data_IF_903020606616
#
_entry.id   IF_903020606616
#
_cell.length_a   1.000
_cell.length_b   1.000
_cell.length_c   1.000
_cell.angle_alpha   90.00
_cell.angle_beta   90.00
_cell.angle_gamma   90.00
#
_symmetry.space_group_name_H-M   'P 1'
#
loop_
_entity.id
_entity.type
_entity.pdbx_description
1 polymer ?
#
# COMPACT_ATOMS: atom_id res chain seq x y z
N UNK A 1 -27.01 -4.14 10.52
CA UNK A 1 -27.29 -5.71 10.92
C UNK A 1 -28.21 -6.66 10.15
N UNK A 2 -28.93 -6.05 9.26
CA UNK A 2 -30.04 -6.50 8.52
C UNK A 2 -29.61 -7.20 7.00
N UNK A 3 -28.74 -6.98 6.13
CA UNK A 3 -27.70 -7.15 5.33
C UNK A 3 -27.63 -7.94 5.06
N UNK A 4 -26.80 -8.30 6.02
CA UNK A 4 -25.81 -10.00 5.65
C UNK A 4 -26.73 -11.14 5.91
N UNK A 5 -27.78 -11.00 6.59
CA UNK A 5 -28.66 -12.50 6.42
C UNK A 5 -29.07 -12.71 5.64
N UNK A 6 -29.29 -12.11 4.51
CA UNK A 6 -30.11 -12.95 3.35
C UNK A 6 -28.95 -13.45 2.21
N UNK A 7 -27.55 -13.22 2.72
CA UNK A 7 -26.88 -14.16 1.96
C UNK A 7 -26.16 -15.35 2.15
N UNK A 8 -26.78 -16.14 3.02
CA UNK A 8 -26.37 -17.58 3.43
C UNK A 8 -27.04 -18.70 2.23
N UNK A 9 -27.88 -18.40 1.72
CA UNK A 9 -28.26 -19.53 0.83
C UNK A 9 -28.41 -19.90 -0.36
N UNK A 10 -27.32 -18.93 -0.89
CA UNK A 10 -26.79 -19.18 -2.48
C UNK A 10 -25.55 -19.43 -2.67
N UNK A 11 -25.24 -20.56 -3.49
CA UNK A 11 -23.84 -20.57 -3.62
C UNK A 11 -23.10 -20.02 -4.69
N UNK A 12 -22.51 -19.01 -4.08
CA UNK A 12 -21.74 -17.52 -4.33
C UNK A 12 -20.44 -18.54 -5.22
N UNK A 13 -20.05 -18.14 -6.20
CA UNK A 13 -19.27 -17.73 -6.98
C UNK A 13 -18.45 -16.90 -6.72
N UNK A 14 -17.22 -16.70 -6.35
CA UNK A 14 -16.33 -15.35 -5.49
C UNK A 14 -15.20 -15.46 -6.98
N UNK A 15 -14.79 -14.37 -7.04
CA UNK A 15 -13.37 -13.67 -7.83
C UNK A 15 -12.43 -13.13 -6.94
N UNK A 16 -11.59 -13.38 -6.85
CA UNK A 16 -10.48 -13.48 -5.42
C UNK A 16 -9.74 -11.87 -6.07
N UNK A 17 -9.44 -10.93 -5.39
CA UNK A 17 -7.90 -9.89 -5.70
C UNK A 17 -7.21 -10.75 -5.16
N UNK A 18 -6.93 -10.94 -3.80
CA UNK A 18 -6.00 -11.52 -3.37
C UNK A 18 -6.53 -12.55 -2.18
N UNK A 19 -4.91 -12.94 -1.13
CA UNK A 19 -6.04 -14.07 -0.43
C UNK A 19 -7.03 -13.11 1.08
N UNK A 20 -7.23 -11.93 1.00
CA UNK A 20 -7.76 -11.26 1.92
C UNK A 20 -8.96 -11.09 1.23
N UNK A 21 -9.23 -10.58 -0.42
CA UNK A 21 -9.63 -9.86 -1.01
C UNK A 21 -10.64 -11.11 -1.76
N UNK A 22 -11.98 -10.58 -1.72
CA UNK A 22 -13.12 -11.43 -2.48
C UNK A 22 -14.00 -10.57 -3.25
N UNK A 23 -14.13 -10.26 -4.61
CA UNK A 23 -15.50 -9.95 -4.64
C UNK A 23 -16.65 -11.03 -5.33
N UNK A 24 -17.84 -11.25 -4.64
CA UNK A 24 -18.97 -12.02 -4.40
C UNK A 24 -19.99 -12.12 -5.84
N UNK A 25 -19.92 -13.31 -6.29
CA UNK A 25 -20.84 -13.11 -7.37
C UNK A 25 -22.34 -13.96 -7.64
N UNK A 26 -22.92 -13.11 -7.13
CA UNK A 26 -24.65 -13.95 -7.35
C UNK A 26 -25.39 -13.84 -8.83
N UNK A 27 -25.59 -15.28 -9.27
CA UNK A 27 -25.93 -15.66 -10.71
C UNK A 27 -27.10 -15.39 -11.37
N UNK A 28 -27.82 -14.60 -10.14
CA UNK A 28 -29.19 -13.74 -10.57
C UNK A 28 -29.50 -12.59 -10.80
N UNK A 29 -28.51 -11.49 -9.94
CA UNK A 29 -28.35 -9.98 -10.14
C UNK A 29 -27.17 -9.90 -9.69
N UNK A 30 -26.08 -9.16 -10.92
CA UNK A 30 -24.75 -8.84 -10.92
C UNK A 30 -24.55 -8.18 -9.78
N UNK A 31 -24.30 -7.88 -8.69
CA UNK A 31 -24.02 -7.19 -7.39
C UNK A 31 -22.81 -7.22 -7.08
N UNK A 32 -21.69 -7.07 -7.69
CA UNK A 32 -20.09 -7.16 -7.30
C UNK A 32 -19.59 -6.36 -6.23
N UNK A 33 -19.96 -6.68 -5.06
CA UNK A 33 -19.44 -5.39 -3.75
C UNK A 33 -17.52 -5.83 -4.04
N UNK A 34 -16.83 -5.03 -4.27
CA UNK A 34 -15.77 -5.11 -3.33
C UNK A 34 -15.81 -5.27 -1.58
N UNK A 35 -15.67 -6.11 -0.95
CA UNK A 35 -15.30 -6.24 0.70
C UNK A 35 -14.89 -5.33 1.53
N UNK A 36 -13.86 -4.77 0.83
CA UNK A 36 -13.17 -3.79 1.53
C UNK A 36 -13.32 -2.16 1.41
N UNK A 37 -13.74 -2.18 0.28
CA UNK A 37 -14.37 -0.51 -0.48
C UNK A 37 -16.16 -0.50 0.25
N UNK A 38 -16.65 -1.47 0.01
CA UNK A 38 -18.12 -2.06 0.21
C UNK A 38 -18.80 -1.20 -1.32
N UNK A 39 -18.26 -0.84 -2.33
CA UNK A 39 -18.38 -0.19 -3.37
C UNK A 39 -18.38 -1.31 -4.45
N UNK A 40 -19.34 -1.06 -5.79
CA UNK A 40 -19.68 -1.50 -6.67
C UNK A 40 -18.10 -1.59 -7.28
N UNK A 41 -17.59 -2.44 -8.46
CA UNK A 41 -17.27 -2.86 -9.10
C UNK A 41 -16.96 -2.11 -10.14
N UNK A 42 -16.28 -1.09 -10.84
CA UNK A 42 -16.10 -0.22 -12.14
C UNK A 42 -16.47 -1.12 -13.05
N UNK A 43 -17.57 -0.32 -14.15
CA UNK A 43 -17.88 -1.16 -15.29
C UNK A 43 -16.53 -1.37 -16.44
N UNK A 44 -15.60 -0.39 -15.74
CA UNK A 44 -14.28 -0.89 -16.98
C UNK A 44 -13.47 -2.21 -16.28
N UNK A 45 -13.49 -2.30 -14.99
CA UNK A 45 -12.75 -3.53 -14.28
C UNK A 45 -13.50 -4.90 -15.07
N UNK A 46 -14.63 -4.88 -14.85
CA UNK A 46 -15.48 -5.82 -15.30
C UNK A 46 -15.37 -6.37 -16.85
N UNK A 47 -15.76 -5.69 -17.53
CA UNK A 47 -15.18 -5.48 -19.22
C UNK A 47 -13.76 -6.21 -18.92
N UNK A 48 -12.81 -5.57 -18.42
CA UNK A 48 -11.63 -6.14 -18.38
C UNK A 48 -11.37 -7.48 -17.95
N UNK A 49 -12.13 -8.11 -17.15
CA UNK A 49 -12.35 -9.37 -16.45
C UNK A 49 -12.98 -10.35 -17.63
N UNK A 50 -13.82 -9.82 -18.28
CA UNK A 50 -14.86 -10.42 -18.81
C UNK A 50 -13.50 -10.54 -20.02
N UNK A 51 -12.66 -9.51 -20.84
CA UNK A 51 -11.40 -10.08 -22.06
C UNK A 51 -10.67 -10.59 -21.44
N UNK A 52 -10.14 -11.27 -20.40
CA UNK A 52 -9.57 -11.71 -19.83
C UNK A 52 -9.75 -13.28 -19.67
N UNK A 53 -11.30 -13.63 -19.24
CA UNK A 53 -11.80 -14.87 -19.45
C UNK A 53 -11.84 -15.31 -20.49
N UNK A 54 -12.24 -14.56 -21.89
CA UNK A 54 -12.50 -15.14 -23.60
C UNK A 54 -10.81 -15.11 -23.75
N UNK A 55 -9.83 -14.00 -23.56
CA UNK A 55 -8.57 -14.77 -24.22
C UNK A 55 -7.92 -15.90 -23.55
N UNK A 56 -8.04 -15.87 -22.41
CA UNK A 56 -7.82 -17.14 -22.03
C UNK A 56 -8.18 -18.59 -21.73
N UNK A 57 -9.62 -18.21 -22.60
CA UNK A 57 -10.64 -19.70 -22.94
C UNK A 57 -10.67 -20.07 -21.07
N UNK A 58 -10.99 -19.50 -19.98
CA UNK A 58 -11.14 -19.68 -19.02
C UNK A 58 -12.24 -20.70 -18.42
N UNK A 59 -11.88 -21.92 -18.08
CA UNK A 59 -13.99 -22.32 -18.01
C UNK A 59 -13.93 -22.12 -16.32
N UNK A 60 -13.14 -22.41 -15.32
CA UNK A 60 -13.83 -22.29 -14.01
C UNK A 60 -12.80 -21.22 -13.46
N UNK A 61 -13.84 -20.98 -12.11
CA UNK A 61 -12.87 -19.97 -11.24
C UNK A 61 -11.56 -20.09 -10.61
N UNK A 62 -10.93 -21.53 -10.31
CA UNK A 62 -9.63 -21.89 -10.08
C UNK A 62 -8.80 -21.40 -11.40
N UNK A 63 -8.65 -21.88 -12.20
CA UNK A 63 -8.25 -21.31 -13.19
C UNK A 63 -7.59 -19.88 -13.51
N UNK A 64 -8.56 -19.01 -13.28
CA UNK A 64 -8.62 -17.47 -13.53
C UNK A 64 -8.03 -17.17 -12.23
N UNK A 65 -7.47 -18.00 -11.07
CA UNK A 65 -6.77 -17.47 -9.72
C UNK A 65 -5.54 -17.55 -9.83
N UNK A 66 -5.62 -19.17 -10.84
CA UNK A 66 -3.79 -19.65 -10.79
C UNK A 66 -3.51 -18.78 -12.09
N UNK A 67 -4.12 -17.90 -12.99
CA UNK A 67 -3.43 -17.20 -13.81
C UNK A 67 -3.15 -15.76 -13.45
N UNK A 68 -4.16 -15.54 -12.34
CA UNK A 68 -4.14 -14.07 -11.55
C UNK A 68 -2.55 -14.23 -10.79
N UNK A 69 -2.53 -15.36 -10.22
CA UNK A 69 -1.22 -15.72 -9.16
C UNK A 69 0.18 -15.59 -10.44
N UNK A 70 0.38 -16.68 -11.26
CA UNK A 70 0.87 -16.69 -12.20
C UNK A 70 1.96 -15.26 -12.46
N UNK A 71 0.95 -14.39 -12.99
CA UNK A 71 0.89 -12.99 -13.83
C UNK A 71 1.69 -11.91 -12.17
N UNK A 72 1.57 -12.12 -11.34
CA UNK A 72 1.95 -11.42 -10.21
C UNK A 72 3.03 -11.93 -9.94
N UNK A 73 3.08 -13.12 -9.70
CA UNK A 73 4.73 -13.66 -9.53
C UNK A 73 5.31 -13.30 -10.98
N UNK A 74 5.29 -13.31 -12.00
CA UNK A 74 5.82 -12.92 -13.15
C UNK A 74 6.34 -11.30 -13.47
N UNK A 75 5.38 -10.85 -12.96
CA UNK A 75 5.46 -9.40 -12.74
C UNK A 75 6.18 -9.15 -11.91
N UNK A 76 6.04 -9.86 -10.96
CA UNK A 76 7.52 -9.30 -9.22
C UNK A 76 8.58 -9.49 -9.63
N UNK A 77 8.72 -11.19 -10.74
CA UNK A 77 10.10 -11.59 -10.74
C UNK A 77 10.72 -10.51 -11.89
N UNK A 78 9.82 -9.90 -13.05
CA UNK A 78 10.51 -8.92 -13.99
C UNK A 78 11.46 -7.80 -13.28
N UNK A 79 10.68 -7.46 -12.51
CA UNK A 79 10.44 -6.33 -12.12
C UNK A 79 12.19 -6.50 -10.97
N UNK A 80 12.07 -6.96 -10.10
CA UNK A 80 13.35 -7.63 -9.24
C UNK A 80 14.16 -7.94 -10.00
N UNK A 81 14.69 -9.28 -10.94
CA UNK A 81 15.20 -8.90 -12.21
C UNK A 81 16.14 -7.76 -12.68
N UNK A 82 15.02 -7.27 -13.21
CA UNK A 82 15.45 -6.17 -13.75
C UNK A 82 16.26 -4.59 -12.82
N UNK A 83 15.85 -4.66 -11.51
CA UNK A 83 16.24 -3.84 -10.47
C UNK A 83 17.67 -4.86 -9.81
N UNK A 84 17.74 -5.85 -9.73
CA UNK A 84 19.27 -6.71 -9.50
C UNK A 84 20.50 -6.20 -10.75
N UNK A 85 19.69 -6.20 -12.12
CA UNK A 85 20.49 -6.26 -12.80
C UNK A 85 20.97 -4.31 -13.10
N UNK A 86 20.11 -3.82 -12.61
CA UNK A 86 20.98 -2.46 -12.53
C UNK A 86 21.89 -2.10 -11.46
N UNK A 87 21.27 -2.49 -10.83
CA UNK A 87 22.11 -2.46 -9.36
C UNK A 87 23.54 -3.35 -9.27
N UNK A 88 23.64 -4.08 -9.80
CA UNK A 88 24.76 -4.81 -10.21
C UNK A 88 25.57 -4.26 -11.14
N UNK A 89 25.39 -3.60 -11.95
CA UNK A 89 25.76 -2.43 -12.81
C UNK A 89 26.66 -1.29 -12.14
N UNK A 90 25.32 -0.78 -11.73
CA UNK A 90 26.15 0.65 -11.08
C UNK A 90 26.94 0.72 -9.89
N UNK A 91 26.24 -0.66 -8.57
CA UNK A 91 26.82 -0.50 -7.43
C UNK A 91 27.59 -1.74 -6.94
N UNK A 92 27.75 -2.54 -8.30
CA UNK A 92 28.37 -4.21 -8.69
C UNK A 92 27.85 -4.71 -6.40
N UNK A 93 26.76 -4.12 -6.70
CA UNK A 93 25.88 -5.24 -5.41
C UNK A 93 24.76 -6.09 -5.61
N UNK A 94 24.39 -7.30 -4.76
CA UNK A 94 22.92 -8.25 -5.33
C UNK A 94 22.34 -7.73 -4.41
N UNK A 95 20.96 -7.20 -4.71
CA UNK A 95 19.63 -7.13 -4.14
C UNK A 95 19.84 -8.30 -3.21
N UNK A 96 19.45 -9.87 -3.83
CA UNK A 96 19.22 -10.52 -3.27
C UNK A 96 20.27 -11.29 -2.15
N UNK A 97 21.24 -10.79 -1.65
CA UNK A 97 21.47 -11.23 -0.73
C UNK A 97 21.34 -10.28 0.75
N UNK A 98 20.17 -9.48 0.63
CA UNK A 98 19.89 -8.51 1.52
C UNK A 98 18.35 -8.82 1.99
N UNK A 99 18.13 -8.84 3.02
CA UNK A 99 16.72 -9.28 3.33
C UNK A 99 16.18 -7.67 3.44
N UNK A 100 17.14 -6.39 3.53
CA UNK A 100 16.27 -5.34 3.82
C UNK A 100 17.22 -4.11 2.84
N UNK A 101 15.84 -3.46 2.01
CA UNK A 101 16.47 -2.12 0.88
C UNK A 101 17.50 -1.91 1.89
N UNK A 102 16.84 -1.17 3.11
CA UNK A 102 18.36 -0.48 4.28
C UNK A 102 19.55 -0.69 4.27
N UNK A 103 19.42 -2.10 4.52
CA UNK A 103 21.10 -2.64 5.27
C UNK A 103 21.94 -2.78 2.94
N UNK A 104 21.03 -2.69 2.08
CA UNK A 104 21.88 -2.65 0.95
C UNK A 104 21.89 -1.29 0.29
N UNK A 105 21.01 -0.48 0.77
CA UNK A 105 21.48 0.89 1.00
C UNK A 105 22.72 1.57 1.13
N UNK A 106 23.05 1.01 3.00
CA UNK A 106 23.97 1.25 3.67
C UNK A 106 24.68 0.60 3.23
N UNK A 107 25.22 -0.23 2.63
CA UNK A 107 26.23 -1.10 1.78
C UNK A 107 26.67 -0.20 0.48
N UNK A 108 25.63 -0.01 -0.24
CA UNK A 108 25.88 0.75 -1.32
C UNK A 108 26.79 2.37 -1.13
N UNK A 109 26.18 3.36 0.00
CA UNK A 109 26.93 4.08 0.76
C UNK A 109 28.39 3.83 1.25
N UNK A 110 28.76 3.13 1.76
CA UNK A 110 30.15 2.67 2.36
C UNK A 110 30.67 2.27 1.32
N UNK A 111 30.49 1.50 0.10
CA UNK A 111 30.93 1.49 -0.88
C UNK A 111 31.79 3.12 -1.29
N UNK A 112 30.53 3.52 -2.10
CA UNK A 112 30.40 4.80 -2.68
C UNK A 112 31.54 6.22 -1.41
N UNK A 113 31.05 6.18 -0.29
CA UNK A 113 31.95 7.41 0.16
C UNK A 113 33.16 6.56 0.66
N UNK A 114 33.79 5.15 0.66
CA UNK A 114 34.94 4.61 0.87
C UNK A 114 35.08 4.89 2.12
N UNK A 115 34.24 5.20 3.11
CA UNK A 115 34.50 5.90 4.71
C UNK A 115 34.30 4.17 5.46
N UNK A 116 35.03 4.52 6.20
CA UNK A 116 35.20 3.01 7.43
C UNK A 116 34.47 3.72 8.92
N UNK A 117 33.65 3.01 8.82
CA UNK A 117 32.98 3.53 10.31
C UNK A 117 33.39 2.61 11.34
N UNK A 118 34.36 3.76 12.44
CA UNK A 118 34.78 3.28 13.43
C UNK A 118 33.39 2.11 14.49
N UNK A 119 33.91 1.18 15.15
CA UNK A 119 32.39 0.85 16.08
C UNK A 119 32.79 1.96 17.43
N UNK A 120 32.08 2.11 18.00
CA UNK A 120 31.94 2.65 19.32
C UNK A 120 32.14 1.55 20.30
N UNK A 121 33.07 1.71 21.22
CA UNK A 121 33.25 0.32 21.99
C UNK A 121 32.90 1.40 23.46
N UNK A 122 32.62 2.67 23.68
CA UNK A 122 32.37 3.51 24.44
C UNK A 122 30.69 3.46 24.75
N UNK A 123 30.28 3.84 25.48
CA UNK A 123 28.62 3.93 25.96
C UNK A 123 28.43 4.88 25.82
N UNK A 124 29.48 6.05 26.70
CA UNK A 124 28.96 7.43 26.24
C UNK A 124 29.09 8.38 24.90
N UNK A 125 30.10 7.60 24.33
CA UNK A 125 29.62 8.28 22.64
C UNK A 125 28.69 7.61 22.20
N UNK A 126 28.39 6.23 22.30
CA UNK A 126 27.21 6.17 21.91
C UNK A 126 26.09 6.74 22.31
N UNK A 127 25.79 6.84 23.60
CA UNK A 127 24.53 7.78 24.15
C UNK A 127 24.62 8.96 23.63
N UNK A 128 25.80 10.07 23.64
CA UNK A 128 25.97 11.58 22.49
C UNK A 128 25.28 11.22 21.53
N UNK A 129 25.37 10.35 20.27
CA UNK A 129 24.83 10.23 18.91
C UNK A 129 23.14 9.91 19.43
N UNK A 130 22.67 8.53 20.22
CA UNK A 130 21.84 8.49 20.17
C UNK A 130 21.38 9.17 20.79
N UNK A 131 21.39 9.82 21.17
CA UNK A 131 20.31 11.42 22.36
C UNK A 131 20.70 12.63 21.12
N UNK A 132 21.28 12.45 20.37
CA UNK A 132 21.38 13.59 19.41
C UNK A 132 20.56 13.27 18.30
N UNK A 133 20.10 12.04 18.02
CA UNK A 133 19.17 11.44 16.72
C UNK A 133 17.78 11.85 16.99
N UNK A 134 17.24 13.48 15.93
CA UNK A 134 16.06 13.86 15.96
C UNK A 134 15.90 12.91 14.92
N UNK A 135 14.32 12.77 14.62
CA UNK A 135 13.52 12.35 13.58
C UNK A 135 12.84 13.98 13.26
N UNK A 136 12.38 13.46 12.14
CA UNK A 136 11.93 14.72 11.28
C UNK A 136 10.48 15.54 12.27
N UNK A 137 10.82 16.75 12.27
CA UNK A 137 9.89 17.70 13.13
C UNK A 137 8.52 17.90 12.15
N UNK A 138 7.91 17.23 12.68
CA UNK A 138 6.05 17.58 12.43
C UNK A 138 5.75 18.77 13.10
N UNK A 139 5.30 19.90 12.04
CA UNK A 139 4.44 20.55 12.98
C UNK A 139 3.14 20.73 12.74
N UNK A 140 1.67 20.61 13.35
CA UNK A 140 0.50 20.81 13.30
C UNK A 140 0.38 22.06 13.62
N UNK A 141 0.28 22.98 12.86
CA UNK A 141 0.01 24.71 13.10
C UNK A 141 -1.77 24.41 13.20
N UNK A 142 -2.55 24.97 14.30
CA UNK A 142 -3.79 25.62 13.84
C UNK A 142 -3.43 26.88 13.38
N UNK A 143 -4.17 26.92 12.19
CA UNK A 143 -4.81 28.28 11.86
C UNK A 143 -5.22 29.24 12.64
N UNK A 144 -5.07 30.08 12.81
CA UNK A 144 -5.80 31.03 13.90
C UNK A 144 -7.17 31.12 13.40
N UNK A 145 -8.16 30.59 14.21
CA UNK A 145 -9.75 30.65 13.85
C UNK A 145 -10.12 31.23 15.20
N UNK A 146 -10.76 32.57 14.76
CA UNK A 146 -11.88 33.13 15.89
C UNK A 146 -13.00 33.18 15.10
N UNK A 147 -14.31 32.44 16.17
CA UNK A 147 -15.45 32.85 15.76
C UNK A 147 -15.57 33.35 16.47
N UNK A 148 -16.78 34.78 15.76
CA UNK A 148 -17.13 35.85 15.80
C UNK A 148 -18.90 35.47 16.84
N UNK A 149 -18.68 35.20 17.91
CA UNK A 149 -19.77 34.35 19.18
C UNK A 149 -20.26 35.84 19.66
N UNK A 150 -21.69 35.84 19.83
CA UNK A 150 -22.22 36.72 20.45
C UNK A 150 -22.37 36.25 22.02
N UNK A 151 -22.13 35.62 22.41
CA UNK A 151 -21.86 35.39 23.79
C UNK A 151 -21.04 35.90 24.67
N UNK A 152 -19.67 36.49 23.61
CA UNK A 152 -18.40 36.56 24.14
C UNK A 152 -18.17 37.86 23.92
N UNK A 153 -17.89 38.65 25.02
CA UNK A 153 -17.76 40.47 25.01
C UNK A 153 -16.65 41.02 24.19
N UNK A 154 -16.16 39.93 23.02
CA UNK A 154 -15.36 40.29 21.89
C UNK A 154 -15.88 40.40 20.67
N UNK A 155 -17.56 39.89 20.62
CA UNK A 155 -18.21 40.03 19.49
C UNK A 155 -18.48 41.49 18.53
N UNK A 156 -18.07 41.42 17.64
CA UNK A 156 -17.99 42.22 16.54
C UNK A 156 -19.60 42.67 15.46
N UNK A 157 -19.91 43.08 15.83
CA UNK A 157 -21.65 43.01 14.90
C UNK A 157 -21.16 43.51 13.82
N UNK A 158 -20.45 43.97 13.18
CA UNK A 158 -19.83 44.38 11.97
C UNK A 158 -19.80 43.08 10.78
N UNK A 159 -19.49 42.01 11.58
CA UNK A 159 -18.73 40.43 10.96
C UNK A 159 -19.91 39.59 11.09
N UNK A 160 -20.20 38.80 9.99
CA UNK A 160 -21.26 38.00 10.17
C UNK A 160 -20.32 36.65 11.14
N UNK A 161 -22.05 36.51 11.39
CA UNK A 161 -21.85 35.39 12.62
C UNK A 161 -21.38 34.23 11.83
N UNK A 162 -20.55 33.30 12.59
CA UNK A 162 -20.27 31.96 12.17
C UNK A 162 -20.83 30.94 13.27
#
# INVERSE_FOLDING_TARGET
MKIVSKFMATKLNCIPENIEKYKAMDIEQLWFLDSFHQQNISKEDYEHAQKVWQIFEIKNFEEYYDLYLETDVLLLADVFMNYTIMYLKDNGLDPSHYIYACGMFNNSLYKSSKVELKLMTNIDEYRIVKNGICREITMACHRYAKANNLQYSNYESSKLKS
#
